data_IF_307529284896
#
_entry.id   IF_307529284896
#
_cell.length_a   1.000
_cell.length_b   1.000
_cell.length_c   1.000
_cell.angle_alpha   90.00
_cell.angle_beta   90.00
_cell.angle_gamma   90.00
#
_symmetry.space_group_name_H-M   'P 1'
#
loop_
_entity.id
_entity.type
_entity.pdbx_description
1 polymer ?
#
# COMPACT_ATOMS: atom_id res chain seq x y z
N UNK A 1 45.68 -7.24 11.98
CA UNK A 1 46.05 -7.83 13.31
C UNK A 1 45.07 -7.93 13.69
N UNK A 2 44.89 -9.74 14.24
CA UNK A 2 44.20 -9.75 14.97
C UNK A 2 45.01 -10.15 16.50
N UNK A 3 44.00 -10.14 17.85
CA UNK A 3 43.23 -11.51 17.96
C UNK A 3 41.91 -12.11 18.64
N UNK A 4 41.31 -13.00 18.38
CA UNK A 4 40.36 -13.79 18.81
C UNK A 4 40.35 -13.94 20.31
N UNK A 5 39.16 -14.51 20.80
CA UNK A 5 39.63 -15.36 21.82
C UNK A 5 37.62 -16.18 22.00
N UNK A 6 37.94 -17.27 21.54
CA UNK A 6 36.33 -18.25 21.64
C UNK A 6 36.82 -18.41 23.03
N UNK A 7 35.39 -19.01 23.45
CA UNK A 7 35.36 -20.14 25.00
C UNK A 7 33.96 -20.81 24.79
N UNK A 8 34.32 -21.74 24.49
CA UNK A 8 33.42 -23.37 24.63
C UNK A 8 32.76 -23.48 26.25
N UNK A 9 31.52 -24.00 26.32
CA UNK A 9 31.46 -24.60 27.66
C UNK A 9 29.65 -25.03 27.23
N UNK A 10 29.48 -26.37 27.52
CA UNK A 10 28.99 -27.08 27.62
C UNK A 10 27.83 -27.74 28.26
N UNK A 11 26.79 -28.08 28.85
CA UNK A 11 26.08 -29.20 29.67
C UNK A 11 25.03 -28.48 30.89
N UNK A 12 24.08 -28.94 30.52
CA UNK A 12 23.06 -28.86 31.32
C UNK A 12 21.30 -29.05 31.09
N UNK A 13 21.11 -30.56 31.05
CA UNK A 13 19.99 -31.33 31.02
C UNK A 13 19.22 -30.74 31.88
N UNK A 14 17.73 -30.41 31.60
CA UNK A 14 16.78 -30.36 32.37
C UNK A 14 15.61 -30.87 31.69
N UNK A 15 14.66 -32.52 31.40
CA UNK A 15 13.97 -32.63 31.23
C UNK A 15 12.34 -32.12 32.43
N UNK A 16 11.77 -31.70 31.46
CA UNK A 16 10.21 -31.51 32.14
C UNK A 16 9.38 -32.67 31.76
N UNK A 17 8.07 -33.30 32.72
CA UNK A 17 7.72 -34.75 32.20
C UNK A 17 6.49 -34.40 31.80
N UNK A 18 6.06 -35.14 30.93
CA UNK A 18 4.64 -35.22 30.25
C UNK A 18 3.50 -35.55 31.39
N UNK A 19 2.61 -34.60 31.73
CA UNK A 19 1.50 -35.23 32.31
C UNK A 19 0.62 -36.08 30.98
N UNK A 20 0.11 -36.83 31.06
CA UNK A 20 -1.37 -37.69 30.35
C UNK A 20 -2.40 -37.75 30.94
N UNK A 21 -3.54 -37.22 30.73
CA UNK A 21 -5.00 -37.80 30.58
C UNK A 21 -6.24 -36.98 31.34
N UNK A 22 -7.27 -36.89 30.96
CA UNK A 22 -8.32 -37.26 31.25
C UNK A 22 -9.07 -36.69 30.58
N UNK A 23 -10.64 -37.45 29.74
CA UNK A 23 -11.39 -36.98 29.29
C UNK A 23 -12.24 -37.86 30.10
N UNK A 24 -13.61 -37.45 30.75
CA UNK A 24 -15.05 -38.01 29.87
C UNK A 24 -16.17 -37.40 29.13
N UNK A 25 -16.64 -37.68 28.27
CA UNK A 25 -17.84 -37.82 28.04
C UNK A 25 -19.07 -36.63 28.34
N UNK A 26 -19.75 -36.43 27.83
CA UNK A 26 -21.34 -36.71 27.45
C UNK A 26 -21.51 -35.39 26.29
N UNK A 27 -22.27 -36.31 25.19
CA UNK A 27 -23.73 -36.26 25.08
C UNK A 27 -24.97 -35.57 25.04
N UNK A 28 -25.30 -34.80 24.52
CA UNK A 28 -26.95 -34.67 23.86
C UNK A 28 -26.97 -34.18 22.79
N UNK A 29 -27.81 -35.17 21.30
CA UNK A 29 -28.52 -34.20 20.53
C UNK A 29 -29.70 -33.87 20.14
N UNK A 30 -30.60 -33.34 18.98
CA UNK A 30 -31.10 -32.11 18.99
C UNK A 30 -32.63 -32.14 19.15
N UNK A 31 -33.32 -30.55 19.44
CA UNK A 31 -34.54 -30.57 19.10
C UNK A 31 -34.59 -29.70 18.13
N UNK A 32 -35.55 -30.69 16.95
CA UNK A 32 -36.13 -29.90 15.97
C UNK A 32 -37.86 -29.22 16.10
N UNK A 33 -37.93 -27.74 15.88
CA UNK A 33 -39.64 -27.73 15.47
C UNK A 33 -39.69 -27.28 14.20
N UNK A 34 -40.22 -27.81 13.53
CA UNK A 34 -41.49 -27.15 12.07
C UNK A 34 -42.47 -26.43 13.28
N UNK A 35 -42.94 -25.30 12.10
CA UNK A 35 -44.65 -25.03 12.10
C UNK A 35 -45.17 -24.25 10.73
N UNK A 36 -45.95 -24.72 10.78
CA UNK A 36 -46.20 -24.30 8.92
C UNK A 36 -47.21 -23.15 9.13
N UNK A 37 -47.44 -22.84 7.82
CA UNK A 37 -48.79 -21.77 7.40
C UNK A 37 -50.06 -21.59 7.88
N UNK A 38 -50.65 -20.30 7.93
CA UNK A 38 -51.83 -20.17 7.00
C UNK A 38 -52.29 -18.88 6.98
N UNK A 39 -53.12 -18.47 6.16
CA UNK A 39 -53.20 -16.86 5.58
C UNK A 39 -54.89 -16.34 6.00
N UNK A 40 -55.04 -15.46 5.60
CA UNK A 40 -56.38 -14.52 5.43
C UNK A 40 -56.99 -13.49 4.80
N UNK A 41 -57.17 -13.17 3.42
CA UNK A 41 -58.20 -12.79 2.46
C UNK A 41 -58.90 -11.28 3.02
N UNK A 42 -58.84 -10.36 1.59
CA UNK A 42 -59.46 -9.62 1.23
C UNK A 42 -60.92 -8.72 1.69
N UNK A 43 -61.17 -7.45 1.30
CA UNK A 43 -62.34 -7.18 0.94
C UNK A 43 -62.68 -5.74 0.14
N UNK A 44 -62.96 -5.49 -0.97
CA UNK A 44 -64.08 -4.35 -1.81
C UNK A 44 -63.07 -2.83 -2.11
N UNK A 45 -63.86 -1.77 -2.28
CA UNK A 45 -64.39 -1.78 -3.81
C UNK A 45 -64.81 -0.67 -4.06
N UNK A 46 -64.76 -0.14 -5.04
CA UNK A 46 -65.92 1.27 -6.05
C UNK A 46 -65.17 2.74 -5.97
N UNK A 47 -65.56 3.43 -6.55
CA UNK A 47 -66.13 4.26 -7.35
C UNK A 47 -65.49 5.53 -8.65
N UNK A 48 -66.06 4.95 -9.89
CA UNK A 48 -65.76 6.14 -10.76
C UNK A 48 -65.10 7.15 -11.55
N UNK A 49 -65.55 7.23 -12.69
CA UNK A 49 -64.33 7.45 -13.79
C UNK A 49 -64.64 9.49 -14.27
N UNK A 50 -63.08 9.60 -14.26
CA UNK A 50 -62.83 11.09 -14.98
C UNK A 50 -61.90 10.88 -16.32
N UNK A 51 -62.06 10.87 -17.18
CA UNK A 51 -61.15 10.78 -18.61
C UNK A 51 -60.13 12.20 -18.28
N UNK A 52 -59.01 12.48 -18.19
CA UNK A 52 -58.31 13.34 -18.44
C UNK A 52 -56.59 13.20 -18.64
N UNK A 53 -56.43 13.38 -20.01
CA UNK A 53 -54.94 13.07 -21.16
C UNK A 53 -54.02 12.00 -20.28
N UNK A 54 -53.44 10.98 -21.45
CA UNK A 54 -52.24 10.30 -21.14
C UNK A 54 -51.16 10.85 -21.21
N UNK A 55 -50.76 11.40 -20.50
CA UNK A 55 -49.66 11.65 -20.20
C UNK A 55 -48.86 10.14 -19.92
N UNK A 56 -47.98 9.55 -20.79
CA UNK A 56 -46.70 8.71 -20.36
C UNK A 56 -46.07 8.53 -19.31
N UNK A 57 -46.45 7.89 -18.09
CA UNK A 57 -45.16 8.25 -16.95
C UNK A 57 -43.87 7.09 -17.46
N UNK A 58 -42.82 7.98 -16.83
CA UNK A 58 -41.26 7.34 -17.43
C UNK A 58 -41.59 6.00 -16.59
N UNK A 59 -41.33 5.22 -17.60
CA UNK A 59 -41.26 3.77 -17.03
C UNK A 59 -40.05 4.05 -16.05
N UNK A 60 -40.45 3.51 -14.80
CA UNK A 60 -39.35 2.83 -13.62
C UNK A 60 -38.20 2.60 -13.84
N UNK A 61 -37.00 3.07 -13.49
CA UNK A 61 -36.02 2.73 -14.31
C UNK A 61 -35.52 1.55 -13.61
N UNK A 62 -35.12 0.74 -15.38
CA UNK A 62 -34.81 -0.95 -15.07
C UNK A 62 -33.84 -1.16 -14.47
N UNK A 63 -33.94 -1.55 -13.11
CA UNK A 63 -32.78 -1.52 -12.16
C UNK A 63 -31.35 -1.76 -13.42
N UNK A 64 -30.09 -1.59 -12.92
CA UNK A 64 -29.21 -1.88 -13.69
C UNK A 64 -29.20 -3.45 -13.48
N UNK A 65 -28.12 -3.79 -14.60
CA UNK A 65 -28.63 -5.51 -14.09
C UNK A 65 -27.75 -5.83 -13.39
N UNK A 66 -27.79 -6.74 -12.25
CA UNK A 66 -27.01 -6.91 -10.78
C UNK A 66 -25.81 -7.41 -11.84
N UNK A 67 -24.41 -6.84 -11.57
CA UNK A 67 -22.73 -7.63 -11.87
C UNK A 67 -22.96 -8.48 -10.96
N UNK A 68 -22.99 -9.77 -11.62
CA UNK A 68 -22.65 -10.86 -11.28
C UNK A 68 -21.21 -10.42 -11.01
N UNK A 69 -21.05 -10.64 -9.67
CA UNK A 69 -19.62 -11.04 -8.52
C UNK A 69 -18.79 -12.33 -10.05
N UNK A 70 -18.13 -12.09 -10.74
CA UNK A 70 -17.46 -12.64 -10.78
C UNK A 70 -15.81 -12.74 -10.05
N UNK A 71 -15.40 -14.16 -10.12
CA UNK A 71 -14.60 -14.19 -9.07
C UNK A 71 -13.17 -12.94 -9.89
N UNK A 72 -12.24 -13.00 -9.21
CA UNK A 72 -11.69 -11.63 -10.14
C UNK A 72 -10.37 -12.74 -10.64
N UNK A 73 -10.33 -11.95 -12.02
CA UNK A 73 -8.97 -12.95 -12.78
C UNK A 73 -8.04 -12.76 -12.38
N UNK A 74 -6.94 -13.85 -11.55
CA UNK A 74 -5.68 -14.47 -11.40
C UNK A 74 -4.80 -13.96 -12.31
N UNK A 75 -3.70 -13.31 -12.26
CA UNK A 75 -2.79 -13.01 -13.46
C UNK A 75 -1.46 -13.63 -11.98
N UNK A 76 -1.04 -14.47 -12.70
CA UNK A 76 0.55 -14.54 -12.67
C UNK A 76 1.46 -13.60 -12.86
N UNK A 77 2.08 -12.68 -12.57
CA UNK A 77 3.28 -12.06 -13.39
C UNK A 77 4.18 -12.91 -12.75
N UNK A 78 5.05 -13.49 -13.65
CA UNK A 78 6.45 -14.05 -12.85
C UNK A 78 7.61 -13.55 -13.69
N UNK A 79 8.68 -13.50 -12.85
CA UNK A 79 10.21 -13.20 -13.36
C UNK A 79 10.97 -14.55 -13.80
N UNK A 80 11.26 -14.22 -14.74
CA UNK A 80 11.96 -15.87 -15.37
C UNK A 80 13.60 -15.41 -15.82
N UNK A 81 14.38 -16.47 -14.90
CA UNK A 81 16.09 -15.73 -15.25
C UNK A 81 16.62 -16.99 -16.67
N UNK A 82 17.23 -17.72 -16.43
CA UNK A 82 18.05 -18.71 -17.19
C UNK A 82 17.65 -20.01 -17.07
N UNK A 83 16.73 -20.46 -15.90
CA UNK A 83 15.48 -21.82 -15.65
C UNK A 83 14.18 -21.71 -15.70
N UNK A 84 13.88 -22.03 -16.88
CA UNK A 84 12.40 -21.64 -17.28
C UNK A 84 11.33 -22.55 -15.99
N UNK A 85 12.32 -23.90 -15.41
CA UNK A 85 11.71 -24.47 -14.53
C UNK A 85 10.81 -23.47 -13.35
N UNK A 86 11.31 -22.34 -12.72
CA UNK A 86 10.96 -21.57 -12.18
C UNK A 86 8.89 -21.50 -12.45
N UNK A 87 9.07 -21.32 -13.59
CA UNK A 87 7.42 -21.33 -13.98
C UNK A 87 6.55 -22.12 -13.87
N UNK A 88 7.41 -23.38 -14.08
CA UNK A 88 6.29 -24.80 -13.65
C UNK A 88 6.39 -24.96 -12.49
N UNK A 89 7.39 -24.92 -11.63
CA UNK A 89 7.23 -24.72 -10.07
C UNK A 89 6.31 -23.97 -9.22
N UNK A 90 6.15 -22.93 -9.60
CA UNK A 90 5.08 -22.25 -9.35
C UNK A 90 3.89 -22.21 -9.46
N UNK A 91 3.43 -22.46 -10.66
CA UNK A 91 2.41 -22.63 -10.89
C UNK A 91 1.99 -24.12 -10.35
N UNK A 92 2.63 -25.30 -10.33
CA UNK A 92 2.43 -26.67 -9.36
C UNK A 92 1.95 -26.27 -8.04
N UNK A 93 2.90 -25.45 -7.33
CA UNK A 93 2.61 -24.76 -5.63
C UNK A 93 1.22 -24.46 -5.86
N UNK A 94 0.71 -23.47 -6.73
CA UNK A 94 0.02 -22.26 -6.85
C UNK A 94 -1.81 -23.89 -6.97
N UNK A 95 -1.23 -24.65 -7.70
CA UNK A 95 -2.43 -25.60 -7.86
C UNK A 95 -2.14 -26.58 -6.85
N UNK A 96 -1.41 -26.70 -5.44
CA UNK A 96 -1.28 -27.56 -4.73
C UNK A 96 -1.99 -27.05 -3.40
N UNK A 97 -2.37 -25.38 -3.22
CA UNK A 97 -2.84 -24.67 -2.45
C UNK A 97 -4.51 -25.09 -2.20
N UNK A 98 -5.04 -25.12 -0.84
CA UNK A 98 -6.15 -25.28 -0.36
C UNK A 98 -6.83 -23.85 -0.09
N UNK A 99 -7.83 -23.57 -0.94
CA UNK A 99 -8.79 -24.17 -1.98
C UNK A 99 -7.43 -23.95 -3.33
N UNK A 100 -7.00 -24.76 -4.51
CA UNK A 100 -5.87 -24.77 -5.33
C UNK A 100 -6.55 -23.32 -6.74
N UNK A 101 -4.87 -22.83 -6.37
CA UNK A 101 -5.58 -21.66 -7.42
C UNK A 101 -4.79 -21.59 -8.48
N UNK A 102 -5.77 -21.96 -9.79
CA UNK A 102 -5.43 -21.37 -11.32
C UNK A 102 -5.10 -20.47 -12.07
N UNK A 103 -3.93 -19.35 -11.89
CA UNK A 103 -3.92 -18.40 -12.54
C UNK A 103 -4.68 -18.44 -14.16
N UNK A 104 -5.61 -17.79 -14.52
CA UNK A 104 -6.24 -17.44 -15.62
C UNK A 104 -5.24 -16.92 -16.94
N UNK A 105 -4.30 -16.17 -16.03
CA UNK A 105 -3.09 -15.55 -17.42
C UNK A 105 -2.00 -15.64 -16.88
N UNK A 106 -0.89 -16.11 -17.41
CA UNK A 106 0.44 -15.93 -16.88
C UNK A 106 1.26 -14.85 -18.18
N UNK A 107 2.10 -13.88 -17.18
CA UNK A 107 2.98 -12.47 -17.99
C UNK A 107 4.04 -13.14 -17.33
N UNK A 108 5.10 -13.66 -18.28
CA UNK A 108 6.59 -13.47 -17.78
C UNK A 108 7.61 -12.34 -18.02
N UNK A 109 7.98 -12.16 -16.89
CA UNK A 109 9.01 -11.05 -17.60
C UNK A 109 10.40 -11.48 -17.36
N UNK A 110 11.49 -11.05 -18.76
CA UNK A 110 12.46 -11.64 -18.53
C UNK A 110 13.90 -11.03 -19.51
N UNK A 111 14.71 -11.11 -19.36
CA UNK A 111 15.58 -10.65 -20.72
C UNK A 111 15.25 -11.33 -22.04
N UNK A 112 16.23 -11.17 -23.09
CA UNK A 112 16.41 -12.19 -24.31
C UNK A 112 16.89 -13.23 -24.44
N UNK A 113 17.89 -13.11 -23.35
CA UNK A 113 18.09 -14.95 -23.48
C UNK A 113 17.44 -15.27 -22.35
N UNK A 114 16.87 -15.01 -21.37
CA UNK A 114 15.99 -16.17 -20.39
C UNK A 114 15.01 -16.23 -21.58
N UNK A 115 14.20 -15.16 -22.82
CA UNK A 115 13.01 -15.41 -23.54
C UNK A 115 13.42 -16.44 -24.10
N UNK A 116 14.54 -16.76 -24.56
CA UNK A 116 15.04 -17.94 -25.54
C UNK A 116 15.16 -18.52 -25.20
N UNK A 117 15.87 -19.48 -23.66
CA UNK A 117 15.76 -20.31 -23.17
C UNK A 117 13.83 -21.02 -22.59
N UNK A 118 13.25 -20.09 -22.03
CA UNK A 118 11.97 -20.20 -22.17
C UNK A 118 10.98 -20.54 -22.99
N UNK A 119 11.44 -20.11 -24.12
CA UNK A 119 10.52 -20.14 -25.87
C UNK A 119 10.88 -21.81 -26.20
N UNK A 120 12.27 -21.99 -26.08
CA UNK A 120 13.32 -23.27 -26.33
C UNK A 120 12.29 -24.31 -25.60
N UNK A 121 12.69 -23.87 -24.18
CA UNK A 121 12.09 -25.23 -22.44
C UNK A 121 10.80 -25.59 -23.26
N UNK A 122 9.58 -24.66 -23.24
CA UNK A 122 8.19 -24.96 -23.12
C UNK A 122 7.31 -25.30 -24.27
N UNK A 123 7.93 -24.13 -25.86
CA UNK A 123 7.41 -24.65 -26.88
C UNK A 123 8.15 -25.85 -28.30
N UNK A 124 9.48 -25.49 -27.81
CA UNK A 124 10.47 -26.18 -29.18
C UNK A 124 10.13 -27.53 -28.35
N UNK A 125 10.27 -27.76 -27.34
CA UNK A 125 10.91 -29.15 -26.58
C UNK A 125 9.37 -29.30 -26.07
N UNK A 126 8.31 -28.45 -25.78
CA UNK A 126 7.16 -29.19 -25.51
C UNK A 126 6.87 -29.38 -24.13
N UNK A 127 7.84 -28.98 -23.22
CA UNK A 127 7.66 -29.19 -21.47
C UNK A 127 6.65 -28.69 -21.22
N UNK A 128 5.98 -27.57 -21.66
CA UNK A 128 4.65 -26.64 -20.92
C UNK A 128 3.27 -27.19 -21.20
N UNK A 129 3.11 -28.06 -22.46
CA UNK A 129 2.22 -29.02 -22.97
C UNK A 129 2.23 -30.27 -22.21
N UNK A 130 3.41 -31.05 -22.10
CA UNK A 130 3.67 -32.42 -20.65
C UNK A 130 3.15 -31.47 -19.37
N UNK A 131 3.52 -30.68 -19.01
CA UNK A 131 3.16 -29.74 -17.93
C UNK A 131 1.79 -30.37 -17.51
N UNK A 132 0.87 -29.04 -18.35
CA UNK A 132 -0.67 -29.26 -18.40
C UNK A 132 -1.00 -30.79 -18.25
N UNK A 133 -0.55 -31.43 -19.78
CA UNK A 133 -1.01 -32.99 -19.74
C UNK A 133 -0.90 -33.74 -18.43
N UNK A 134 0.26 -33.84 -17.31
CA UNK A 134 0.44 -33.98 -16.34
C UNK A 134 -0.21 -33.92 -14.89
N UNK A 135 -0.89 -32.24 -15.05
CA UNK A 135 -1.52 -32.05 -13.85
C UNK A 135 -3.34 -32.07 -14.05
N UNK A 136 -3.77 -31.96 -16.09
CA UNK A 136 -4.78 -32.13 -16.01
C UNK A 136 -5.24 -34.21 -16.06
N UNK A 137 -3.87 -35.11 -15.56
CA UNK A 137 -4.33 -36.57 -15.31
C UNK A 137 -4.43 -36.47 -14.18
N UNK A 138 -3.91 -35.77 -12.94
CA UNK A 138 -3.97 -35.74 -11.76
C UNK A 138 -5.33 -35.01 -10.99
N UNK A 139 -5.90 -33.77 -11.57
CA UNK A 139 -6.35 -33.13 -11.07
C UNK A 139 -7.74 -33.23 -11.93
N UNK A 140 -7.84 -33.30 -12.81
CA UNK A 140 -9.31 -34.59 -13.68
C UNK A 140 -10.04 -32.83 -14.26
N UNK A 141 -9.27 -32.21 -14.24
CA UNK A 141 -10.10 -30.50 -15.08
C UNK A 141 -9.55 -30.04 -15.95
N UNK A 142 -9.97 -29.59 -17.31
CA UNK A 142 -9.15 -28.64 -18.22
C UNK A 142 -8.35 -27.68 -18.16
N UNK A 143 -7.02 -27.74 -18.03
CA UNK A 143 -6.07 -26.84 -17.27
C UNK A 143 -6.10 -25.95 -18.68
N UNK A 144 -5.82 -26.83 -19.89
CA UNK A 144 -5.26 -25.78 -21.48
C UNK A 144 -6.29 -25.15 -21.68
N UNK A 145 -7.54 -25.20 -21.47
CA UNK A 145 -8.44 -23.79 -21.97
C UNK A 145 -8.58 -23.16 -20.40
N UNK A 146 -7.61 -23.13 -19.16
CA UNK A 146 -8.38 -22.11 -18.25
C UNK A 146 -7.05 -21.22 -18.18
N UNK A 147 -5.64 -21.75 -18.39
CA UNK A 147 -4.66 -21.20 -18.36
C UNK A 147 -4.37 -20.04 -19.67
N UNK A 148 -4.24 -18.82 -20.41
CA UNK A 148 -3.47 -18.11 -20.75
C UNK A 148 -2.41 -17.83 -20.64
N UNK A 149 -1.96 -18.77 -21.95
CA UNK A 149 -0.48 -18.16 -21.91
C UNK A 149 0.55 -19.37 -23.06
N UNK A 150 1.33 -18.78 -23.58
CA UNK A 150 1.67 -18.81 -25.14
C UNK A 150 2.75 -17.76 -26.03
N UNK A 151 3.87 -18.45 -26.47
CA UNK A 151 5.26 -17.73 -26.89
C UNK A 151 4.86 -16.47 -28.13
N UNK A 152 3.74 -15.58 -27.17
CA UNK A 152 3.73 -14.35 -27.64
C UNK A 152 4.04 -13.50 -26.74
N UNK A 153 4.15 -11.81 -27.34
CA UNK A 153 4.68 -10.82 -26.31
C UNK A 153 3.72 -10.46 -25.22
N UNK A 154 2.32 -11.06 -25.87
CA UNK A 154 1.66 -10.54 -24.27
C UNK A 154 1.28 -11.40 -23.18
N UNK A 155 1.99 -12.45 -23.32
CA UNK A 155 2.42 -13.52 -22.06
C UNK A 155 3.72 -13.61 -22.14
N UNK A 156 4.97 -13.29 -22.80
CA UNK A 156 6.65 -13.46 -22.43
C UNK A 156 6.76 -11.77 -23.03
N UNK A 157 7.03 -10.52 -21.81
CA UNK A 157 7.54 -9.49 -22.41
C UNK A 157 8.90 -9.43 -22.10
N UNK A 158 10.05 -8.80 -22.42
CA UNK A 158 11.29 -8.89 -22.51
C UNK A 158 11.49 -7.35 -22.09
N UNK A 159 12.72 -7.49 -21.17
CA UNK A 159 13.41 -6.09 -20.65
C UNK A 159 13.31 -5.50 -20.97
N UNK A 160 12.97 -3.78 -21.64
CA UNK A 160 13.55 -3.02 -22.57
C UNK A 160 15.08 -2.61 -21.79
N UNK A 161 15.92 -1.75 -22.43
CA UNK A 161 17.27 -1.16 -22.24
C UNK A 161 16.80 -0.20 -21.74
N UNK A 162 17.56 0.85 -20.71
CA UNK A 162 17.29 2.56 -20.74
C UNK A 162 16.41 3.88 -21.57
N UNK A 163 17.51 3.63 -22.98
CA UNK A 163 16.38 4.28 -23.86
C UNK A 163 15.22 3.58 -24.80
N UNK A 164 15.15 2.41 -24.54
CA UNK A 164 13.91 1.64 -25.50
C UNK A 164 14.03 1.42 -26.30
N UNK A 165 15.47 1.60 -26.81
CA UNK A 165 15.78 0.84 -28.32
C UNK A 165 16.17 -0.63 -28.56
N UNK A 166 15.99 -1.32 -27.53
CA UNK A 166 16.40 -2.52 -27.34
C UNK A 166 16.14 -3.32 -26.36
N UNK A 167 16.20 -4.48 -26.25
CA UNK A 167 16.13 -5.69 -25.59
C UNK A 167 17.10 -6.04 -24.63
N UNK A 168 17.13 -5.85 -23.51
CA UNK A 168 18.15 -6.20 -22.53
C UNK A 168 18.66 -7.57 -22.71
N UNK A 169 20.03 -8.09 -23.32
CA UNK A 169 20.66 -9.76 -22.66
C UNK A 169 20.70 -10.08 -21.57
N UNK A 170 21.15 -9.08 -20.61
CA UNK A 170 21.45 -9.23 -18.97
C UNK A 170 21.09 -7.71 -18.73
N UNK A 171 20.80 -8.00 -16.88
CA UNK A 171 20.68 -6.47 -16.30
C UNK A 171 21.92 -6.41 -15.28
N UNK A 172 23.00 -5.74 -16.48
CA UNK A 172 24.72 -5.69 -15.48
C UNK A 172 24.39 -4.18 -14.90
N UNK A 173 24.27 -2.90 -15.33
CA UNK A 173 24.36 -2.09 -14.82
C UNK A 173 22.98 -0.97 -13.78
N UNK A 174 23.19 -0.06 -13.40
CA UNK A 174 22.49 0.85 -12.81
C UNK A 174 21.55 1.39 -13.69
N UNK A 175 21.73 1.89 -14.89
CA UNK A 175 20.79 2.39 -15.76
C UNK A 175 19.80 0.83 -16.39
N UNK A 176 20.59 -0.31 -16.17
CA UNK A 176 19.68 -1.19 -16.57
C UNK A 176 18.68 -1.50 -15.60
N UNK A 177 18.94 -1.76 -14.58
CA UNK A 177 18.20 -1.48 -13.40
C UNK A 177 17.23 -0.48 -13.10
N UNK A 178 17.54 0.35 -13.38
CA UNK A 178 16.35 1.49 -13.71
C UNK A 178 15.40 1.16 -14.18
N UNK A 179 15.75 1.16 -15.68
CA UNK A 179 14.63 0.50 -16.85
C UNK A 179 13.97 -0.40 -16.54
N UNK A 180 14.30 -1.63 -15.91
CA UNK A 180 13.76 -2.59 -15.49
C UNK A 180 12.85 -2.10 -14.14
N UNK A 181 13.00 -1.29 -13.21
CA UNK A 181 12.14 -0.35 -12.22
C UNK A 181 10.84 0.17 -13.14
N UNK A 182 11.24 0.93 -14.03
CA UNK A 182 10.29 1.58 -14.72
C UNK A 182 9.35 0.07 -15.62
N UNK A 183 9.57 -0.12 -16.21
CA UNK A 183 8.86 -1.41 -16.89
C UNK A 183 8.52 -2.38 -16.33
N UNK A 184 8.26 -2.39 -14.74
CA UNK A 184 8.16 -3.57 -14.06
C UNK A 184 6.78 -2.48 -13.81
N UNK A 185 7.37 -1.45 -13.23
CA UNK A 185 5.79 -0.48 -12.62
C UNK A 185 5.03 -0.01 -13.65
N UNK A 186 5.16 0.33 -15.08
CA UNK A 186 4.13 0.38 -15.88
C UNK A 186 3.58 -0.92 -16.26
N UNK A 187 4.26 -2.11 -16.26
CA UNK A 187 3.77 -3.53 -16.39
C UNK A 187 2.42 -4.08 -14.91
N UNK A 188 3.09 -3.74 -14.16
CA UNK A 188 2.38 -4.34 -12.76
C UNK A 188 1.07 -2.75 -12.63
N UNK A 189 1.28 -1.73 -13.16
CA UNK A 189 0.43 -0.81 -12.82
C UNK A 189 -1.39 -0.95 -14.37
N UNK A 190 -0.58 -1.87 -14.97
CA UNK A 190 -1.48 -2.16 -16.01
C UNK A 190 -2.60 -3.26 -15.90
N UNK A 191 -2.27 -4.01 -14.45
CA UNK A 191 -3.05 -5.36 -13.98
C UNK A 191 -3.50 -4.46 -12.79
N UNK A 192 -2.93 -3.48 -11.84
CA UNK A 192 -2.95 -3.11 -10.83
C UNK A 192 -4.44 -1.88 -10.81
N UNK A 193 -4.98 -1.21 -12.05
CA UNK A 193 -5.55 -0.53 -11.91
C UNK A 193 -7.23 -1.05 -12.84
N UNK A 194 -7.19 -2.13 -12.71
CA UNK A 194 -8.42 -2.88 -12.81
C UNK A 194 -8.77 -3.76 -11.68
N UNK A 195 -9.87 -3.62 -10.98
CA UNK A 195 -10.44 -3.99 -9.60
C UNK A 195 -10.37 -4.93 -9.69
N UNK A 196 -11.29 -5.78 -10.95
CA UNK A 196 -11.35 -7.25 -11.03
C UNK A 196 -10.17 -8.40 -11.57
N UNK A 197 -8.81 -7.57 -11.00
CA UNK A 197 -7.72 -8.38 -11.60
C UNK A 197 -7.08 -8.71 -10.19
N UNK A 198 -6.30 -9.97 -9.75
CA UNK A 198 -5.62 -9.73 -8.52
C UNK A 198 -4.24 -10.69 -8.99
N UNK A 199 -3.35 -9.99 -8.83
CA UNK A 199 -2.12 -10.16 -9.52
C UNK A 199 -1.40 -11.04 -8.21
N UNK A 200 -0.53 -12.13 -8.37
CA UNK A 200 0.29 -12.72 -7.80
C UNK A 200 1.49 -12.65 -8.67
N UNK A 201 2.34 -12.56 -7.72
CA UNK A 201 3.57 -11.44 -8.44
C UNK A 201 4.71 -12.82 -8.23
N UNK A 202 5.75 -13.24 -8.71
CA UNK A 202 6.46 -14.28 -8.69
C UNK A 202 8.23 -13.98 -8.76
N UNK A 203 8.70 -14.20 -7.89
CA UNK A 203 10.14 -13.04 -7.80
C UNK A 203 11.40 -14.62 -7.71
N UNK A 204 10.81 -15.22 -8.32
CA UNK A 204 11.78 -16.77 -7.92
C UNK A 204 12.58 -16.84 -9.09
N UNK A 205 12.67 -16.21 -10.33
CA UNK A 205 13.77 -15.92 -11.69
C UNK A 205 14.24 -14.61 -11.20
N UNK A 206 15.43 -14.63 -12.39
CA UNK A 206 16.07 -13.60 -13.08
C UNK A 206 17.20 -13.38 -11.86
N UNK A 207 18.12 -12.08 -11.97
CA UNK A 207 18.68 -11.54 -11.25
C UNK A 207 18.02 -11.17 -9.76
N UNK A 208 18.90 -11.26 -8.70
CA UNK A 208 18.28 -10.88 -7.65
C UNK A 208 17.70 -9.69 -7.38
N UNK A 209 18.36 -8.59 -8.09
CA UNK A 209 18.00 -7.45 -8.48
C UNK A 209 16.52 -6.92 -8.96
N UNK A 210 16.07 -7.54 -9.90
CA UNK A 210 14.71 -7.82 -10.50
C UNK A 210 14.00 -8.19 -9.51
N UNK A 211 14.61 -9.03 -8.41
CA UNK A 211 13.23 -9.64 -7.96
C UNK A 211 12.81 -8.62 -7.09
N UNK A 212 13.59 -7.93 -6.20
CA UNK A 212 13.85 -6.64 -4.98
C UNK A 212 13.14 -5.31 -5.88
N UNK A 213 13.24 -5.30 -7.40
CA UNK A 213 12.34 -4.33 -8.07
C UNK A 213 11.15 -4.70 -7.86
N UNK A 214 10.98 -5.92 -8.26
CA UNK A 214 9.03 -6.31 -8.27
C UNK A 214 8.90 -6.24 -6.84
N UNK A 215 9.74 -6.39 -5.95
CA UNK A 215 8.80 -6.23 -4.41
C UNK A 215 8.61 -4.90 -4.44
N UNK A 216 9.59 -3.45 -4.74
CA UNK A 216 9.56 -2.74 -4.66
C UNK A 216 8.32 -1.99 -5.24
N UNK A 217 8.40 -2.67 -6.84
CA UNK A 217 6.94 -1.75 -7.06
C UNK A 217 5.56 -2.34 -7.29
N UNK A 218 5.51 -3.83 -6.29
CA UNK A 218 4.66 -4.36 -5.77
C UNK A 218 4.00 -3.54 -4.32
N UNK A 219 5.35 -3.17 -3.49
CA UNK A 219 4.94 -2.28 -2.62
C UNK A 219 4.16 -0.82 -2.57
N UNK A 220 4.41 -0.28 -3.98
CA UNK A 220 4.00 0.64 -4.71
C UNK A 220 2.41 0.85 -4.74
N UNK A 221 2.07 -0.34 -5.78
CA UNK A 221 1.31 -0.55 -6.68
C UNK A 221 0.07 -1.31 -6.28
N UNK A 222 0.76 -2.80 -5.45
CA UNK A 222 -0.02 -3.60 -4.92
C UNK A 222 -1.28 -3.53 -4.04
N UNK A 223 -2.40 -4.11 -4.36
CA UNK A 223 -3.36 -4.14 -3.33
C UNK A 223 -3.53 -5.06 -2.06
N UNK A 224 -4.23 -5.46 -1.32
CA UNK A 224 -4.68 -5.69 0.02
C UNK A 224 -4.91 -7.22 -0.37
N UNK A 225 -5.41 -7.33 -1.78
CA UNK A 225 -5.77 -8.98 -2.04
C UNK A 225 -4.87 -9.56 -3.27
N UNK A 226 -3.61 -8.86 -3.47
CA UNK A 226 -2.39 -8.96 -4.40
C UNK A 226 -1.71 -9.33 -3.58
N UNK A 227 -0.59 -10.84 -4.21
CA UNK A 227 -0.07 -11.53 -3.48
C UNK A 227 1.73 -11.52 -4.08
N UNK A 228 2.47 -11.66 -3.55
CA UNK A 228 4.66 -11.66 -3.82
C UNK A 228 4.61 -13.31 -2.85
N UNK A 229 5.46 -13.72 -4.00
CA UNK A 229 5.21 -15.32 -4.10
C UNK A 229 7.07 -15.61 -4.43
N UNK A 230 7.34 -16.53 -3.70
CA UNK A 230 9.02 -17.36 -3.88
C UNK A 230 9.04 -18.68 -3.96
N UNK A 231 8.55 -19.35 -5.30
CA UNK A 231 9.06 -20.56 -4.83
C UNK A 231 10.29 -21.77 -4.48
N UNK A 232 9.95 -22.14 -3.53
CA UNK A 232 10.92 -23.34 -3.07
C UNK A 232 10.96 -24.68 -3.44
N UNK A 233 11.73 -25.23 -4.32
CA UNK A 233 12.17 -26.49 -4.37
C UNK A 233 13.06 -27.08 -3.47
N UNK A 234 12.62 -28.32 -2.97
CA UNK A 234 13.43 -29.12 -1.89
C UNK A 234 14.76 -29.46 -2.70
N UNK A 235 15.87 -29.66 -1.58
CA UNK A 235 17.22 -29.83 -2.15
C UNK A 235 17.14 -31.68 -2.90
N UNK A 236 17.77 -32.00 -3.54
CA UNK A 236 18.54 -31.67 -4.47
C UNK A 236 18.17 -30.90 -5.63
N UNK A 237 16.45 -30.94 -6.04
CA UNK A 237 15.87 -30.68 -6.93
C UNK A 237 16.19 -29.29 -7.39
N UNK A 238 16.45 -28.27 -6.75
CA UNK A 238 17.01 -27.37 -7.15
C UNK A 238 18.01 -26.95 -8.19
N UNK A 239 18.62 -28.00 -7.81
CA UNK A 239 20.42 -28.21 -8.39
C UNK A 239 20.00 -29.01 -9.80
N UNK A 240 18.85 -30.16 -9.70
CA UNK A 240 19.04 -30.82 -10.96
C UNK A 240 18.62 -30.72 -12.18
N UNK A 241 19.59 -30.67 -13.54
CA UNK A 241 19.21 -30.26 -14.83
C UNK A 241 17.49 -30.64 -15.38
N UNK A 242 17.15 -30.61 -15.67
CA UNK A 242 15.95 -30.85 -16.78
C UNK A 242 14.78 -30.80 -15.77
N UNK A 243 14.50 -30.83 -14.12
CA UNK A 243 13.71 -30.89 -13.44
C UNK A 243 12.94 -30.20 -13.64
N UNK A 244 11.52 -29.84 -13.74
CA UNK A 244 10.53 -28.63 -14.31
C UNK A 244 9.25 -29.08 -12.64
N UNK A 245 9.27 -30.17 -12.72
CA UNK A 245 7.81 -30.36 -11.76
C UNK A 245 8.10 -31.48 -11.39
N UNK A 246 7.45 -31.45 -9.62
CA UNK A 246 7.31 -33.23 -9.41
C UNK A 246 6.18 -34.22 -10.10
N UNK A 247 7.13 -35.36 -10.84
CA UNK A 247 6.56 -36.22 -11.54
C UNK A 247 6.68 -35.69 -12.54
N UNK A 248 7.79 -34.93 -13.14
CA UNK A 248 7.76 -34.69 -14.70
C UNK A 248 8.33 -36.13 -15.18
N UNK A 249 8.78 -36.11 -16.27
CA UNK A 249 9.54 -37.82 -17.15
C UNK A 249 10.83 -37.57 -17.24
N UNK A 250 11.60 -38.37 -17.12
CA UNK A 250 13.24 -38.22 -17.32
C UNK A 250 13.78 -39.02 -15.80
N UNK A 251 15.52 -39.24 -16.32
CA UNK A 251 15.67 -40.06 -15.79
C UNK A 251 16.76 -38.68 -14.77
N UNK A 252 16.62 -38.44 -13.98
CA UNK A 252 17.52 -37.77 -12.89
C UNK A 252 18.45 -38.68 -12.08
N UNK A 253 19.97 -37.89 -11.60
CA UNK A 253 20.65 -38.21 -10.53
C UNK A 253 20.91 -37.49 -9.75
N UNK A 254 20.79 -37.82 -8.78
CA UNK A 254 21.35 -36.65 -7.40
C UNK A 254 23.42 -35.58 -7.74
N UNK A 255 23.21 -34.80 -7.98
CA UNK A 255 24.07 -33.54 -7.84
C UNK A 255 25.88 -34.58 -7.78
N UNK A 256 25.40 -34.45 -6.65
CA UNK A 256 26.93 -34.54 -5.37
C UNK A 256 27.04 -36.60 -5.36
N UNK A 257 26.26 -36.96 -5.55
CA UNK A 257 26.40 -38.87 -5.27
C UNK A 257 25.95 -39.21 -6.31
N UNK A 258 25.80 -38.89 -8.23
CA UNK A 258 25.54 -39.70 -8.95
C UNK A 258 23.94 -40.53 -8.33
N UNK A 259 23.33 -40.69 -7.39
CA UNK A 259 21.92 -41.75 -6.78
C UNK A 259 20.91 -41.25 -7.95
N UNK A 260 20.49 -42.07 -8.08
CA UNK A 260 19.19 -42.01 -8.83
C UNK A 260 17.75 -41.72 -8.26
N UNK A 261 17.21 -40.43 -8.61
CA UNK A 261 16.35 -39.42 -8.27
C UNK A 261 14.70 -39.94 -8.93
N UNK A 262 14.19 -39.95 -8.15
CA UNK A 262 12.09 -39.82 -8.47
C UNK A 262 11.67 -38.65 -8.30
N UNK A 263 11.22 -37.97 -9.44
CA UNK A 263 10.52 -36.58 -9.50
C UNK A 263 9.49 -36.54 -8.69
N UNK A 264 8.71 -37.88 -8.01
CA UNK A 264 7.95 -37.25 -7.55
C UNK A 264 7.97 -36.98 -6.27
N UNK A 265 9.57 -37.32 -5.63
CA UNK A 265 10.02 -37.33 -4.19
C UNK A 265 10.16 -35.25 -4.01
N UNK A 266 10.02 -34.82 -5.14
CA UNK A 266 10.56 -33.29 -5.12
C UNK A 266 9.09 -32.81 -4.22
N UNK A 267 9.75 -31.78 -3.41
CA UNK A 267 9.00 -31.05 -3.01
C UNK A 267 8.32 -29.48 -2.98
N UNK A 268 7.71 -29.02 -3.28
CA UNK A 268 7.54 -27.37 -4.39
C UNK A 268 6.60 -27.05 -3.20
N UNK A 269 6.97 -25.83 -2.68
CA UNK A 269 6.24 -25.14 -1.89
C UNK A 269 6.12 -23.53 -2.29
N UNK A 270 4.92 -22.55 -2.26
CA UNK A 270 4.86 -21.55 -2.38
C UNK A 270 4.95 -20.80 -1.08
N UNK A 271 6.39 -19.83 -0.87
CA UNK A 271 6.60 -18.93 0.33
C UNK A 271 6.15 -17.60 -0.04
N UNK A 272 4.56 -17.22 0.79
CA UNK A 272 4.43 -15.61 0.56
C UNK A 272 5.70 -14.90 1.21
N UNK A 273 5.79 -14.03 0.12
CA UNK A 273 6.89 -12.58 1.01
C UNK A 273 5.67 -11.16 0.97
N UNK A 274 5.76 -11.03 2.56
CA UNK A 274 4.99 -10.07 2.93
C UNK A 274 5.67 -8.94 2.31
N UNK A 275 4.69 -7.98 1.66
CA UNK A 275 4.67 -6.19 1.13
C UNK A 275 3.30 -5.24 1.93
N UNK A 276 3.99 -4.24 2.23
CA UNK A 276 3.32 -3.12 2.53
C UNK A 276 2.52 -2.63 1.21
N UNK A 277 1.05 -2.61 1.21
CA UNK A 277 0.68 -1.75 -0.01
C UNK A 277 0.73 -0.32 0.21
N UNK A 278 1.34 0.32 0.10
CA UNK A 278 2.04 1.80 0.36
C UNK A 278 0.71 2.45 -0.37
N UNK A 279 -0.13 1.67 -1.58
CA UNK A 279 -0.80 2.19 -2.66
C UNK A 279 -2.05 3.33 -1.91
N UNK A 280 -2.49 2.79 -0.75
CA UNK A 280 -3.47 3.38 0.00
C UNK A 280 -2.98 4.69 0.72
N UNK A 281 -1.75 5.08 1.03
CA UNK A 281 -1.48 6.19 1.82
C UNK A 281 -1.20 7.40 0.87
N UNK A 282 -1.20 7.26 -0.44
CA UNK A 282 -0.54 7.90 -1.31
C UNK A 282 -1.48 7.97 -2.67
N UNK A 283 -2.64 7.44 -2.18
CA UNK A 283 -3.90 7.37 -3.47
C UNK A 283 -4.20 9.01 -4.19
N UNK A 284 -4.37 9.80 -3.29
CA UNK A 284 -3.94 11.26 -4.30
C UNK A 284 -3.02 11.43 -5.02
N UNK A 285 -1.94 11.25 -4.83
CA UNK A 285 -0.55 10.94 -5.36
C UNK A 285 -0.18 9.68 -6.82
N UNK A 286 -0.95 8.97 -6.25
CA UNK A 286 -1.46 7.90 -7.05
C UNK A 286 -2.25 7.88 -8.52
N UNK A 287 -3.61 9.26 -8.00
CA UNK A 287 -4.19 9.72 -9.19
C UNK A 287 -4.12 10.21 -9.73
N UNK A 288 -2.83 11.17 -9.71
CA UNK A 288 -2.18 11.69 -11.01
C UNK A 288 -1.02 10.17 -11.22
N UNK A 289 -1.19 10.52 -13.11
CA UNK A 289 0.16 8.91 -13.26
C UNK A 289 1.27 9.29 -12.82
N UNK A 290 1.08 8.13 -11.45
CA UNK A 290 2.46 8.37 -11.48
C UNK A 290 3.51 8.02 -12.33
N UNK A 291 4.53 9.08 -12.50
CA UNK A 291 5.63 9.07 -13.99
C UNK A 291 6.02 8.15 -13.65
N UNK A 292 7.63 8.07 -13.80
CA UNK A 292 8.74 7.32 -14.12
C UNK A 292 8.81 6.87 -11.98
N UNK A 293 9.30 5.07 -12.27
CA UNK A 293 9.57 5.03 -11.10
C UNK A 293 10.96 5.67 -9.92
N UNK A 294 11.83 6.45 -10.57
CA UNK A 294 12.72 7.10 -9.71
C UNK A 294 11.74 8.56 -9.29
N UNK A 295 10.93 9.08 -10.18
CA UNK A 295 10.16 10.42 -9.49
C UNK A 295 9.24 9.79 -8.31
N UNK A 296 8.49 8.84 -8.75
CA UNK A 296 7.77 8.56 -7.34
C UNK A 296 8.15 8.09 -5.85
N UNK A 297 9.89 7.36 -6.73
CA UNK A 297 10.46 7.08 -4.94
C UNK A 297 11.09 8.34 -4.69
N UNK A 298 11.48 9.41 -5.03
CA UNK A 298 12.53 10.01 -4.82
C UNK A 298 11.18 11.49 -4.08
N UNK A 299 10.08 11.37 -4.57
CA UNK A 299 8.78 11.96 -4.08
C UNK A 299 8.15 11.30 -2.69
N UNK A 300 8.52 9.93 -2.96
CA UNK A 300 7.75 9.34 -1.63
C UNK A 300 9.23 9.03 0.15
N UNK A 301 10.34 9.07 -0.52
CA UNK A 301 11.62 9.54 0.16
C UNK A 301 11.65 10.67 0.73
N UNK A 302 11.89 12.06 -0.11
CA UNK A 302 11.52 13.27 0.69
C UNK A 302 10.48 13.59 1.51
N UNK A 303 8.71 12.75 1.49
CA UNK A 303 8.19 12.86 2.17
C UNK A 303 8.26 12.10 3.59
N UNK A 304 8.96 11.19 3.23
CA UNK A 304 9.00 9.88 4.58
C UNK A 304 10.11 10.60 5.58
N UNK A 305 11.21 11.62 4.75
CA UNK A 305 12.47 12.11 5.52
C UNK A 305 11.84 13.04 5.94
N UNK A 306 10.73 13.96 5.64
CA UNK A 306 9.93 15.24 6.07
C UNK A 306 9.45 15.04 7.40
N UNK A 307 8.45 13.76 7.49
CA UNK A 307 8.04 13.29 8.56
C UNK A 307 9.34 13.43 9.99
N UNK A 308 10.22 13.17 9.56
CA UNK A 308 11.35 13.46 10.82
C UNK A 308 12.11 14.49 10.79
N UNK A 309 12.24 15.64 10.06
CA UNK A 309 12.79 16.69 10.44
C UNK A 309 12.14 17.44 11.34
N UNK A 310 12.91 17.21 12.38
CA UNK A 310 12.16 18.32 14.01
C UNK A 310 12.04 19.60 13.57
N UNK A 311 10.52 19.98 13.58
CA UNK A 311 10.19 21.36 13.23
C UNK A 311 9.18 21.56 14.87
N UNK A 312 10.04 22.80 15.55
CA UNK A 312 9.41 22.85 16.69
C UNK A 312 8.54 24.36 16.70
N UNK A 313 7.81 24.80 17.15
CA UNK A 313 6.99 26.13 17.20
C UNK A 313 7.18 26.71 18.39
N UNK A 314 7.61 28.18 18.41
CA UNK A 314 8.03 28.82 19.92
C UNK A 314 6.85 30.35 19.72
N UNK A 315 6.02 30.67 20.57
CA UNK A 315 5.25 31.53 20.30
C UNK A 315 5.45 32.54 21.49
N UNK A 316 6.16 33.90 21.49
CA UNK A 316 6.12 34.83 22.81
C UNK A 316 5.11 35.70 22.47
N UNK A 317 3.97 35.35 23.27
CA UNK A 317 2.72 36.07 23.42
C UNK A 317 2.85 37.74 23.91
N UNK A 318 3.86 37.97 25.28
CA UNK A 318 4.27 39.00 25.51
C UNK A 318 4.72 40.13 24.27
N UNK A 319 5.42 39.67 23.16
CA UNK A 319 6.09 40.44 21.82
C UNK A 319 5.02 40.20 20.70
N UNK A 320 3.91 39.31 20.84
CA UNK A 320 3.35 38.79 20.07
C UNK A 320 4.38 38.40 18.74
N UNK A 321 5.19 37.62 19.04
CA UNK A 321 6.47 36.89 17.85
C UNK A 321 6.04 35.33 18.03
N UNK A 322 6.13 34.81 16.68
CA UNK A 322 6.13 33.54 16.34
C UNK A 322 7.73 32.98 15.45
N UNK A 323 8.15 31.60 16.19
CA UNK A 323 9.32 31.03 15.44
C UNK A 323 8.83 29.69 15.25
N UNK A 324 9.36 29.60 13.79
CA UNK A 324 8.80 27.77 13.72
C UNK A 324 10.80 27.62 13.10
N UNK A 325 11.53 26.79 14.24
CA UNK A 325 12.63 26.22 14.28
C UNK A 325 13.38 27.44 14.77
N UNK A 326 14.07 28.25 14.23
CA UNK A 326 15.13 29.43 14.65
C UNK A 326 14.58 30.42 14.08
N UNK A 327 13.67 30.68 12.45
CA UNK A 327 13.01 31.38 11.86
C UNK A 327 12.29 32.13 11.93
N UNK A 328 11.92 33.46 12.56
CA UNK A 328 10.90 34.34 13.09
C UNK A 328 9.69 34.81 11.60
N UNK A 329 8.76 34.04 12.20
CA UNK A 329 7.43 34.62 10.95
C UNK A 329 6.86 35.96 11.32
N UNK A 330 6.63 36.86 10.68
CA UNK A 330 6.03 38.05 11.09
C UNK A 330 4.24 38.03 10.53
N UNK A 331 3.31 37.79 11.38
CA UNK A 331 1.97 37.81 11.49
C UNK A 331 1.90 38.96 11.58
N UNK A 332 0.59 39.13 11.16
CA UNK A 332 -0.30 40.41 11.69
C UNK A 332 -1.44 39.64 13.19
N UNK A 333 -1.93 40.92 13.47
CA UNK A 333 -2.47 40.20 15.24
C UNK A 333 -3.43 39.74 14.95
N UNK A 334 -4.09 39.57 13.75
CA UNK A 334 -5.58 38.29 14.11
C UNK A 334 -4.95 37.20 13.08
N UNK A 335 -3.99 37.35 12.59
CA UNK A 335 -3.30 36.06 12.04
C UNK A 335 -2.20 35.68 13.22
N UNK A 336 -1.87 36.09 14.14
CA UNK A 336 -0.77 35.70 15.77
C UNK A 336 -2.13 35.30 16.22
N UNK A 337 -3.07 35.73 16.87
CA UNK A 337 -4.60 35.23 17.59
C UNK A 337 -5.04 34.27 17.38
N UNK A 338 -5.22 34.30 15.58
CA UNK A 338 -5.85 32.46 15.31
C UNK A 338 -5.02 31.28 15.38
N UNK A 339 -3.05 32.09 15.24
CA UNK A 339 -2.22 31.03 15.32
C UNK A 339 -2.09 30.20 16.57
N UNK A 340 -1.88 31.12 17.38
CA UNK A 340 -1.79 31.16 18.78
C UNK A 340 -3.64 29.88 19.44
N UNK A 341 -4.11 30.65 19.43
CA UNK A 341 -5.32 29.29 19.54
C UNK A 341 -5.61 28.23 19.31
N UNK A 342 -4.97 28.39 18.12
CA UNK A 342 -4.75 26.53 17.12
C UNK A 342 -3.57 25.96 17.89
N UNK A 343 -2.21 26.54 18.45
CA UNK A 343 -1.57 26.04 19.07
C UNK A 343 -2.13 25.62 20.74
N UNK A 344 -2.77 26.76 21.44
CA UNK A 344 -3.71 26.12 22.52
C UNK A 344 -4.16 24.81 22.41
N UNK A 345 -5.34 24.55 21.34
CA UNK A 345 -5.73 23.57 21.37
C UNK A 345 -4.90 22.33 21.41
N UNK A 346 -3.31 22.87 20.74
CA UNK A 346 -2.87 21.50 20.49
C UNK A 346 -2.48 20.87 22.09
N UNK A 347 -1.86 22.27 22.84
CA UNK A 347 -1.56 21.80 24.46
C UNK A 347 -2.75 21.17 25.38
N UNK A 348 -4.13 22.00 25.19
CA UNK A 348 -5.30 21.58 25.51
C UNK A 348 -5.83 20.14 25.46
N UNK A 349 -5.20 19.37 24.58
CA UNK A 349 -5.66 18.35 24.09
C UNK A 349 -7.09 18.13 23.25
N UNK A 350 -7.54 19.06 22.83
CA UNK A 350 -8.93 19.82 22.44
C UNK A 350 -8.95 19.03 21.32
N UNK A 351 -8.13 17.74 20.51
CA UNK A 351 -8.24 17.80 19.15
C UNK A 351 -8.34 18.91 17.60
N UNK A 352 -8.45 18.25 16.36
CA UNK A 352 -8.88 18.84 15.53
C UNK A 352 -10.13 19.44 15.50
N UNK A 353 -10.26 20.66 15.29
CA UNK A 353 -11.42 21.28 14.64
C UNK A 353 -12.32 20.04 13.43
N UNK A 354 -13.70 20.29 13.66
CA UNK A 354 -14.44 19.56 12.85
C UNK A 354 -14.93 20.08 11.66
N UNK A 355 -14.51 21.23 11.87
CA UNK A 355 -14.80 22.46 10.96
C UNK A 355 -14.57 23.38 11.33
N UNK A 356 -14.40 24.98 10.27
CA UNK A 356 -14.19 26.62 10.77
C UNK A 356 -15.23 26.97 10.98
N UNK A 357 -16.78 26.63 10.81
CA UNK A 357 -17.73 27.26 11.30
C UNK A 357 -18.09 26.76 12.85
N UNK A 358 -17.44 25.33 13.17
CA UNK A 358 -17.14 25.26 14.73
C UNK A 358 -15.79 26.85 16.03
N UNK A 359 -15.37 27.48 15.13
CA UNK A 359 -14.46 28.85 15.69
C UNK A 359 -15.97 29.65 16.07
N UNK A 360 -15.61 29.68 17.16
CA UNK A 360 -16.95 30.56 17.73
C UNK A 360 -16.51 32.04 17.63
N UNK A 361 -18.05 32.36 17.37
CA UNK A 361 -17.30 34.53 17.28
C UNK A 361 -16.43 35.27 17.97
N UNK A 362 -16.52 35.08 19.34
CA UNK A 362 -14.97 35.10 20.27
C UNK A 362 -13.79 34.71 20.79
N UNK A 363 -13.84 33.36 20.01
CA UNK A 363 -12.76 32.56 20.26
C UNK A 363 -10.85 33.30 20.19
N UNK A 364 -10.87 34.15 18.92
CA UNK A 364 -10.12 34.67 19.01
C UNK A 364 -9.61 36.02 19.81
N UNK A 365 -11.15 36.58 20.65
CA UNK A 365 -11.06 37.65 21.61
C UNK A 365 -10.61 36.91 22.70
N UNK A 366 -11.31 35.85 23.10
CA UNK A 366 -11.20 35.16 24.54
C UNK A 366 -9.17 34.82 24.34
N UNK A 367 -8.98 34.16 23.54
CA UNK A 367 -7.03 34.14 23.56
C UNK A 367 -6.49 35.23 23.50
N UNK A 368 -7.05 36.76 22.89
CA UNK A 368 -6.45 37.94 22.79
C UNK A 368 -6.16 38.39 24.62
N UNK A 369 -7.85 37.60 25.14
CA UNK A 369 -7.82 38.56 26.42
C UNK A 369 -7.44 37.83 27.53
N UNK A 370 -7.09 36.34 26.90
CA UNK A 370 -5.73 35.64 28.06
C UNK A 370 -4.33 36.44 28.36
N UNK A 371 -4.09 37.33 27.33
CA UNK A 371 -3.07 38.04 27.41
C UNK A 371 -2.71 39.44 27.70
N UNK A 372 -3.94 39.59 27.92
CA UNK A 372 -4.17 41.22 28.09
C UNK A 372 -4.03 41.61 29.67
N UNK A 373 -2.46 42.07 29.41
CA UNK A 373 -2.22 42.27 31.25
C UNK A 373 -2.19 43.75 31.64
N UNK A 374 -2.31 43.95 32.30
CA UNK A 374 -2.73 45.21 33.13
C UNK A 374 -1.72 46.45 33.07
N UNK A 375 -0.70 46.13 32.74
CA UNK A 375 0.24 47.69 32.92
C UNK A 375 0.55 47.99 31.68
N UNK A 376 1.23 47.04 30.35
CA UNK A 376 1.07 46.92 28.95
C UNK A 376 1.49 45.93 28.46
N UNK A 377 -0.61 45.54 27.57
CA UNK A 377 -0.85 45.02 26.94
C UNK A 377 -0.08 44.95 25.62
N UNK A 378 0.53 42.75 25.01
CA UNK A 378 0.87 43.46 23.62
C UNK A 378 0.32 43.69 23.02
N UNK A 379 1.30 44.58 21.93
CA UNK A 379 0.57 45.22 20.62
C UNK A 379 0.12 44.28 19.75
N UNK A 380 -0.05 43.24 19.79
CA UNK A 380 -1.42 42.57 18.95
C UNK A 380 -2.57 42.12 19.45
N UNK A 381 -2.95 42.21 20.90
CA UNK A 381 -4.00 42.53 22.14
C UNK A 381 -5.40 43.19 21.51
N UNK A 382 -4.96 44.41 21.61
CA UNK A 382 -6.31 45.75 21.08
C UNK A 382 -6.31 45.61 20.21
N UNK A 383 -5.70 45.46 18.33
CA UNK A 383 -6.15 45.23 17.39
C UNK A 383 -6.65 43.96 17.06
N UNK A 384 -7.05 42.81 17.98
CA UNK A 384 -7.61 41.77 18.23
C UNK A 384 -8.69 42.08 18.71
N UNK A 385 -9.11 42.74 19.86
CA UNK A 385 -10.38 42.95 20.74
C UNK A 385 -10.99 44.27 19.78
N UNK A 386 -10.27 44.67 19.53
CA UNK A 386 -11.19 45.87 18.62
C UNK A 386 -11.95 45.51 17.16
N UNK A 387 -11.44 44.29 16.96
CA UNK A 387 -11.63 43.87 15.82
C UNK A 387 -13.11 43.18 15.51
N UNK A 388 -13.64 43.36 14.26
CA UNK A 388 -14.89 41.79 14.06
C UNK A 388 -14.81 40.78 14.74
N UNK A 389 -15.32 39.61 15.06
CA UNK A 389 -15.89 38.39 14.98
C UNK A 389 -15.34 37.87 13.75
N UNK A 390 -14.30 36.95 14.26
CA UNK A 390 -14.07 36.03 12.73
C UNK A 390 -15.24 35.14 12.19
N UNK A 391 -15.29 35.64 10.99
CA UNK A 391 -16.24 34.40 10.03
C UNK A 391 -15.18 33.64 9.50
N UNK A 392 -16.12 32.32 9.31
CA UNK A 392 -15.40 31.05 8.33
C UNK A 392 -14.48 31.69 7.36
N UNK A 393 -15.38 32.28 6.64
CA UNK A 393 -14.36 32.98 5.28
C UNK A 393 -12.99 34.02 5.78
N UNK A 394 -13.45 34.98 6.65
CA UNK A 394 -11.56 35.28 7.53
C UNK A 394 -10.87 34.58 7.89
N UNK A 395 -11.29 33.18 8.84
CA UNK A 395 -10.00 32.17 9.15
C UNK A 395 -9.55 31.14 7.68
N UNK A 396 -10.09 31.22 7.01
CA UNK A 396 -9.44 30.74 5.69
C UNK A 396 -8.89 31.85 5.43
N UNK A 397 -8.96 32.87 4.95
CA UNK A 397 -7.84 33.74 4.32
C UNK A 397 -6.83 34.18 5.25
N UNK A 398 -6.93 33.92 6.69
CA UNK A 398 -5.73 34.36 7.80
C UNK A 398 -5.06 32.98 7.48
N UNK A 399 -5.62 31.90 7.32
CA UNK A 399 -4.28 30.49 7.51
C UNK A 399 -4.04 30.69 5.88
N UNK A 400 -4.66 30.93 4.75
CA UNK A 400 -3.62 31.65 3.66
C UNK A 400 -2.85 32.71 4.01
N UNK A 401 -3.13 33.46 4.17
CA UNK A 401 -2.02 34.05 4.57
C UNK A 401 -0.59 33.91 5.58
N UNK A 402 -1.43 33.28 6.58
CA UNK A 402 0.05 32.45 7.49
C UNK A 402 1.09 31.52 6.55
N UNK A 403 -0.20 30.59 5.97
CA UNK A 403 0.74 29.49 4.78
C UNK A 403 1.93 30.50 3.82
N UNK A 404 1.81 31.61 3.09
CA UNK A 404 1.84 32.04 2.35
C UNK A 404 3.47 32.85 3.05
N UNK A 405 3.04 33.55 4.37
CA UNK A 405 4.35 34.21 5.01
C UNK A 405 5.12 33.09 5.36
N UNK A 406 5.35 31.92 6.04
CA UNK A 406 5.74 30.58 6.11
C UNK A 406 6.53 30.18 5.09
N UNK A 407 5.78 30.16 4.09
CA UNK A 407 6.60 30.06 2.45
C UNK A 407 7.67 31.26 2.03
N UNK A 408 7.50 32.44 2.64
CA UNK A 408 8.32 33.52 2.27
C UNK A 408 9.48 33.72 3.48
N UNK A 409 9.51 32.86 4.44
CA UNK A 409 10.59 32.97 5.37
C UNK A 409 11.13 31.75 5.14
N UNK A 410 11.01 31.11 3.92
CA UNK A 410 11.98 29.57 3.79
C UNK A 410 11.53 28.43 4.43
N UNK A 411 10.74 28.71 5.31
CA UNK A 411 9.72 27.07 5.94
C UNK A 411 9.46 26.34 4.80
N UNK A 412 10.03 25.08 5.03
CA UNK A 412 9.25 23.64 3.75
C UNK A 412 8.11 23.30 3.72
N UNK A 413 7.66 23.21 2.70
CA UNK A 413 6.28 23.22 1.85
C UNK A 413 5.41 22.02 3.15
N UNK A 414 6.44 20.52 2.79
CA UNK A 414 5.77 19.87 3.80
C UNK A 414 5.32 20.01 4.98
N UNK A 415 6.58 20.97 5.77
CA UNK A 415 6.21 21.62 7.45
C UNK A 415 5.39 22.56 7.19
N UNK A 416 4.82 23.42 6.31
CA UNK A 416 4.18 23.81 6.07
C UNK A 416 2.56 23.63 5.92
N UNK A 417 2.28 22.25 5.60
CA UNK A 417 1.72 21.61 5.16
C UNK A 417 0.94 20.95 6.61
N UNK A 418 1.81 20.70 7.49
CA UNK A 418 1.70 19.95 8.68
C UNK A 418 1.17 21.44 10.10
N UNK A 419 1.98 22.34 9.98
CA UNK A 419 1.92 23.38 10.65
C UNK A 419 0.23 24.13 10.48
N UNK A 420 0.35 24.34 9.50
CA UNK A 420 -0.80 25.35 8.99
C UNK A 420 -1.88 24.29 8.69
N UNK A 421 -3.00 24.47 9.70
CA UNK A 421 -4.60 23.94 9.71
C UNK A 421 -5.13 23.99 8.06
N UNK A 422 -5.71 23.31 7.61
CA UNK A 422 -6.48 22.95 6.18
C UNK A 422 -7.53 21.79 6.33
N UNK A 423 -8.27 22.34 5.25
CA UNK A 423 -9.99 21.55 4.96
C UNK A 423 -9.05 19.82 5.00
N UNK A 424 -9.88 19.26 6.07
CA UNK A 424 -9.88 18.31 6.29
C UNK A 424 -9.14 17.43 7.84
N UNK A 425 -8.32 18.55 7.76
CA UNK A 425 -7.39 18.37 8.90
C UNK A 425 -6.63 19.73 9.23
N UNK A 426 -7.89 20.50 10.20
CA UNK A 426 -7.85 22.02 11.08
C UNK A 426 -7.56 21.56 12.55
N UNK A 427 -5.67 21.58 12.39
CA UNK A 427 -4.98 21.68 13.74
C UNK A 427 -3.61 21.71 13.61
N UNK A 428 -2.72 21.96 14.72
CA UNK A 428 -1.17 22.16 14.27
C UNK A 428 -0.88 20.85 14.35
N UNK A 429 -0.04 20.16 13.05
CA UNK A 429 0.41 18.95 13.80
C UNK A 429 1.83 18.81 13.83
N UNK A 430 1.68 18.71 14.91
CA UNK A 430 3.25 18.88 16.70
C UNK A 430 3.25 18.30 17.55
N UNK A 431 4.09 17.54 18.13
CA UNK A 431 3.70 16.88 19.76
C UNK A 431 4.14 18.04 20.10
N UNK A 432 3.63 18.21 21.33
CA UNK A 432 3.20 19.68 22.46
C UNK A 432 4.75 19.70 23.02
N UNK A 433 5.79 18.83 22.84
CA UNK A 433 6.99 18.67 23.14
C UNK A 433 8.16 19.93 22.79
N UNK A 434 7.40 20.02 21.35
CA UNK A 434 7.59 21.14 20.33
C UNK A 434 7.10 21.83 20.16
N UNK A 435 5.99 22.36 21.03
CA UNK A 435 5.23 23.41 20.90
C UNK A 435 5.74 24.29 22.22
N UNK A 436 6.10 25.59 22.43
CA UNK A 436 6.12 26.18 23.40
C UNK A 436 5.51 27.46 23.00
N UNK A 437 5.29 28.05 24.78
CA UNK A 437 4.61 29.42 24.76
C UNK A 437 5.33 29.61 25.68
N UNK A 438 6.16 30.61 25.16
CA UNK A 438 7.07 31.78 26.22
C UNK A 438 6.87 32.45 26.98
N UNK A 439 6.70 32.88 28.21
CA UNK A 439 5.63 34.01 29.24
C UNK A 439 6.81 34.65 29.41
N UNK A 440 8.05 34.42 28.75
CA UNK A 440 8.92 35.63 29.09
C UNK A 440 8.50 37.31 28.61
N UNK A 441 8.22 38.12 29.19
CA UNK A 441 8.30 39.68 29.20
C UNK A 441 9.43 39.62 28.35
N UNK A 442 9.96 40.93 27.56
CA UNK A 442 11.08 41.20 26.48
C UNK A 442 11.61 41.53 27.29
N UNK A 443 12.80 40.72 28.20
CA UNK A 443 14.06 41.06 28.67
C UNK A 443 14.29 42.63 27.99
N UNK A 444 14.43 43.87 28.66
CA UNK A 444 14.40 45.12 28.43
C UNK A 444 16.06 44.95 28.35
N UNK A 445 17.02 44.97 27.52
CA UNK A 445 18.20 44.93 27.19
C UNK A 445 18.64 44.83 25.70
N UNK A 446 18.33 46.49 24.94
CA UNK A 446 19.27 47.09 24.40
C UNK A 446 18.82 48.34 23.52
N UNK A 447 18.95 48.78 24.54
CA UNK A 447 18.94 50.67 24.16
C UNK A 447 19.54 51.53 25.26
N UNK A 448 20.31 52.95 25.31
CA UNK A 448 20.85 53.30 23.92
C UNK A 448 21.90 52.48 23.00
#
# INVERSE_FOLDING_TARGET
MLPLLFSSRDRGVTQLPRERGVAPHSSFEPFSSTARRRPRTSICSHFESARVFSFAMPSKPRAAPHLRNREPENVLIALVGLSPAVLTETVFALLQEDPPLVPDRIVVLTTATGARLLRDAFFTRGTWAAFLDHLEAEAGSDLRNSIRFGPIDDCIRILPNADRSADLEDIRTQADNCAVAEYLLETLRAFTENDQIRVIASMAGGRKTAGALLHSVLTLLGRAHDRMTHVLVSDPWDRVPGFFFPGCPGTFVHPDTDDPLNSHQACVELAEVPFVPLRYLFRKELNRHPGSYLRLMDQLRSRALDLDREVSIEFTPAGGQLRVNHLPIQLSPREYALYLWFARRVLDHTGPLPSLNHLEADDLKQEAARHNHPQVPPSWVAPVLDSGNATEEDARRLLSSIRNKMKSAGIDPVAIDRLVPRRGRLSIQISTEKLTLNQNHPTTADRP
#
